data_IF_109452421370
#
_entry.id   IF_109452421370
#
_cell.length_a   1.000
_cell.length_b   1.000
_cell.length_c   1.000
_cell.angle_alpha   90.00
_cell.angle_beta   90.00
_cell.angle_gamma   90.00
#
_symmetry.space_group_name_H-M   'P 1'
#
loop_
_entity.id
_entity.type
_entity.pdbx_description
1 polymer ?
#
# COMPACT_ATOMS: atom_id res chain seq x y z
N UNK A 1 41.88 -10.53 28.26
CA UNK A 1 41.07 -11.17 27.10
C UNK A 1 39.38 -11.92 27.52
N UNK A 2 39.15 -12.64 28.65
CA UNK A 2 37.81 -12.72 29.42
C UNK A 2 37.21 -11.77 29.44
N UNK A 3 37.31 -10.54 30.25
CA UNK A 3 36.40 -9.30 30.34
C UNK A 3 35.83 -8.71 29.06
N UNK A 4 36.18 -8.84 28.05
CA UNK A 4 36.11 -8.66 26.89
C UNK A 4 34.81 -9.17 26.19
N UNK A 5 35.14 -11.09 26.18
CA UNK A 5 33.23 -11.54 26.08
C UNK A 5 32.57 -11.40 26.72
N UNK A 6 32.46 -10.91 28.24
CA UNK A 6 31.23 -10.90 29.31
C UNK A 6 31.03 -9.50 28.82
N UNK A 7 31.46 -8.13 28.19
CA UNK A 7 30.87 -7.04 27.57
C UNK A 7 30.14 -7.05 26.59
N UNK A 8 30.44 -7.76 25.37
CA UNK A 8 29.59 -8.11 24.34
C UNK A 8 28.18 -9.36 24.77
N UNK A 9 28.59 -9.88 25.20
CA UNK A 9 27.28 -10.82 25.98
C UNK A 9 26.56 -10.02 26.56
N UNK A 10 26.45 -9.24 27.70
CA UNK A 10 26.05 -8.37 28.16
C UNK A 10 25.39 -7.25 27.27
N UNK A 11 25.62 -6.56 26.02
CA UNK A 11 25.56 -5.24 25.53
C UNK A 11 24.26 -6.01 24.28
N UNK A 12 24.78 -7.81 24.01
CA UNK A 12 24.05 -8.34 22.86
C UNK A 12 22.48 -8.96 23.74
N UNK A 13 22.57 -9.20 25.19
CA UNK A 13 21.24 -9.37 25.49
C UNK A 13 20.94 -7.77 26.06
N UNK A 14 21.22 -7.03 26.31
CA UNK A 14 20.64 -5.72 26.70
C UNK A 14 20.06 -5.31 25.08
N UNK A 15 20.64 -5.35 24.23
CA UNK A 15 20.21 -5.16 22.25
C UNK A 15 19.04 -5.88 22.35
N UNK A 16 18.97 -7.36 22.43
CA UNK A 16 17.94 -8.33 22.70
C UNK A 16 16.21 -8.20 23.51
N UNK A 17 16.45 -7.14 24.56
CA UNK A 17 15.35 -6.69 25.31
C UNK A 17 15.19 -5.17 25.43
N UNK A 18 16.26 -4.52 25.03
CA UNK A 18 15.71 -3.00 24.52
C UNK A 18 15.22 -2.82 23.15
N UNK A 19 15.15 -3.71 22.41
CA UNK A 19 14.79 -4.07 21.16
C UNK A 19 12.73 -4.55 21.81
N UNK A 20 12.80 -3.68 22.20
CA UNK A 20 10.76 -2.91 22.38
C UNK A 20 10.45 -3.52 20.80
N UNK A 21 9.34 -3.90 20.97
CA UNK A 21 9.23 -4.15 19.49
C UNK A 21 8.65 -2.52 18.81
N UNK A 22 9.86 -2.74 17.67
CA UNK A 22 10.17 -1.38 16.44
C UNK A 22 8.78 -1.69 16.29
N UNK A 23 7.78 -0.77 16.38
CA UNK A 23 6.36 -0.63 15.12
C UNK A 23 7.20 -0.93 13.86
N UNK A 24 6.99 -2.11 13.74
CA UNK A 24 6.93 -2.19 11.89
C UNK A 24 5.60 -1.42 11.62
N UNK A 25 6.06 -0.74 11.20
CA UNK A 25 5.32 0.31 10.39
C UNK A 25 4.80 -0.35 9.26
N UNK A 26 4.03 -1.22 9.30
CA UNK A 26 3.74 -2.12 7.97
C UNK A 26 2.98 -0.70 7.18
N UNK A 27 3.49 -0.35 5.70
CA UNK A 27 2.70 0.25 5.18
C UNK A 27 1.55 -0.63 4.41
N UNK A 28 0.11 -0.13 4.63
CA UNK A 28 -0.89 -0.58 3.86
C UNK A 28 -1.05 -1.01 2.74
N UNK A 29 0.54 -1.22 2.19
CA UNK A 29 0.38 -2.15 0.89
C UNK A 29 1.78 -2.88 0.97
N UNK A 30 2.19 -3.24 2.37
CA UNK A 30 3.17 -4.28 2.03
C UNK A 30 2.79 -5.49 2.79
N UNK A 31 2.13 -6.23 2.33
CA UNK A 31 1.59 -7.56 3.22
C UNK A 31 3.60 -8.36 3.31
N UNK A 32 3.35 -8.39 4.37
CA UNK A 32 5.19 -9.38 5.02
C UNK A 32 5.27 -10.21 3.53
N UNK A 33 6.27 -10.09 3.08
CA UNK A 33 6.79 -11.42 2.23
C UNK A 33 7.21 -12.26 3.18
N UNK A 34 6.41 -13.45 3.11
CA UNK A 34 7.02 -14.99 3.54
C UNK A 34 8.09 -15.63 2.12
N UNK A 35 9.15 -16.31 3.21
CA UNK A 35 10.18 -16.76 2.79
C UNK A 35 9.35 -18.21 1.94
N UNK A 36 9.24 -18.74 0.90
CA UNK A 36 9.07 -20.45 0.69
C UNK A 36 8.81 -21.36 1.28
N UNK A 37 8.62 -21.30 2.56
CA UNK A 37 9.62 -22.27 3.30
C UNK A 37 8.32 -23.46 3.67
N UNK A 38 7.11 -23.15 3.88
CA UNK A 38 6.18 -23.65 4.39
C UNK A 38 4.91 -22.98 3.68
N UNK A 39 3.82 -22.98 3.15
CA UNK A 39 2.68 -22.39 2.47
C UNK A 39 1.33 -23.14 3.37
N UNK A 40 1.27 -22.07 4.55
CA UNK A 40 0.48 -22.41 5.56
C UNK A 40 -0.65 -21.88 4.19
N UNK A 41 -1.82 -23.01 4.28
CA UNK A 41 -3.43 -22.56 3.49
C UNK A 41 -3.52 -21.58 3.94
N UNK A 42 -4.25 -20.00 3.77
CA UNK A 42 -4.86 -19.52 4.43
C UNK A 42 -6.14 -19.52 4.11
N UNK A 43 -7.14 -19.34 5.27
CA UNK A 43 -8.83 -20.10 5.52
C UNK A 43 -9.06 -18.91 5.49
N UNK A 44 -10.40 -18.66 5.29
CA UNK A 44 -10.78 -18.04 5.66
C UNK A 44 -12.64 -18.19 5.61
N UNK A 45 -13.36 -17.64 6.94
CA UNK A 45 -14.46 -18.13 7.09
C UNK A 45 -15.10 -16.87 8.61
N UNK A 46 -16.71 -16.66 7.69
CA UNK A 46 -17.43 -15.66 9.23
C UNK A 46 -17.21 -16.73 10.68
N UNK A 47 -16.81 -15.74 11.71
CA UNK A 47 -17.66 -16.14 12.98
C UNK A 47 -18.98 -16.12 13.25
N UNK A 48 -19.78 -15.47 13.06
CA UNK A 48 -20.92 -15.40 13.18
C UNK A 48 -21.43 -15.36 11.52
N UNK A 49 -22.07 -16.77 11.24
CA UNK A 49 -22.88 -16.30 10.12
C UNK A 49 -24.67 -15.96 10.59
N UNK A 50 -24.61 -14.82 9.58
CA UNK A 50 -25.77 -14.24 9.84
C UNK A 50 -26.53 -15.24 9.24
N UNK A 51 -28.12 -15.58 9.75
CA UNK A 51 -29.16 -16.71 9.01
C UNK A 51 -29.73 -15.63 8.03
N UNK A 52 -29.82 -16.85 6.81
CA UNK A 52 -30.13 -16.15 5.65
C UNK A 52 -31.53 -15.43 6.03
N UNK A 53 -31.54 -13.71 5.76
CA UNK A 53 -32.81 -13.32 6.06
C UNK A 53 -33.77 -13.48 5.22
N UNK A 54 -33.50 -14.66 4.06
CA UNK A 54 -34.56 -14.88 3.28
C UNK A 54 -35.13 -16.50 2.88
N UNK A 55 -35.25 -16.81 4.21
CA UNK A 55 -36.11 -17.82 4.59
C UNK A 55 -37.02 -17.49 6.02
N UNK A 56 -37.41 -16.18 5.94
CA UNK A 56 -38.94 -15.88 6.67
C UNK A 56 -40.34 -16.47 5.26
N UNK A 57 -40.50 -17.62 6.39
CA UNK A 57 -41.72 -17.96 6.13
C UNK A 57 -43.40 -17.11 6.10
N UNK A 58 -42.88 -16.36 5.00
CA UNK A 58 -44.22 -15.60 4.03
C UNK A 58 -44.67 -15.92 2.91
N UNK A 59 -44.97 -16.88 2.59
CA UNK A 59 -45.30 -17.70 1.27
C UNK A 59 -46.63 -17.12 1.11
N UNK A 60 -46.41 -15.93 0.73
CA UNK A 60 -48.17 -15.30 -0.25
C UNK A 60 -47.67 -14.87 -1.13
N UNK A 61 -47.34 -15.67 -2.28
CA UNK A 61 -48.08 -15.37 -3.41
C UNK A 61 -47.14 -14.26 -4.35
N UNK A 62 -45.98 -13.94 -4.55
CA UNK A 62 -45.32 -13.29 -6.00
C UNK A 62 -44.70 -14.61 -6.85
N UNK A 63 -45.51 -14.87 -7.77
CA UNK A 63 -45.17 -15.85 -8.40
C UNK A 63 -44.12 -14.89 -9.88
N UNK A 64 -42.95 -14.56 -8.98
CA UNK A 64 -41.63 -14.30 -9.84
C UNK A 64 -41.50 -15.84 -10.75
N UNK A 65 -41.70 -15.95 -12.13
CA UNK A 65 -40.96 -16.85 -12.84
C UNK A 65 -39.62 -16.95 -12.86
N UNK A 66 -38.78 -17.78 -11.46
CA UNK A 66 -37.93 -17.61 -12.29
C UNK A 66 -37.72 -19.01 -13.06
N UNK A 67 -37.40 -18.29 -14.17
CA UNK A 67 -37.19 -18.59 -15.52
C UNK A 67 -35.26 -19.27 -15.09
N UNK A 68 -35.47 -20.97 -14.85
CA UNK A 68 -34.08 -21.53 -14.74
C UNK A 68 -33.51 -20.55 -16.12
N UNK A 69 -33.09 -19.77 -16.28
CA UNK A 69 -32.17 -19.21 -17.42
C UNK A 69 -30.99 -20.27 -17.29
N UNK A 70 -30.44 -21.20 -18.21
CA UNK A 70 -29.07 -21.91 -18.14
C UNK A 70 -27.79 -20.79 -17.82
N UNK A 71 -27.17 -20.86 -16.84
CA UNK A 71 -26.34 -19.81 -16.99
C UNK A 71 -25.62 -19.30 -18.14
N UNK A 72 -25.47 -18.22 -18.53
CA UNK A 72 -25.01 -17.74 -19.32
C UNK A 72 -23.57 -18.35 -20.35
N UNK A 73 -24.14 -19.04 -21.93
CA UNK A 73 -22.93 -19.76 -22.18
C UNK A 73 -22.04 -18.79 -22.32
N UNK A 74 -20.42 -19.34 -21.60
CA UNK A 74 -19.36 -18.32 -21.54
C UNK A 74 -19.01 -18.17 -23.25
N UNK A 75 -18.51 -16.53 -23.17
CA UNK A 75 -18.56 -15.67 -24.59
C UNK A 75 -16.91 -16.29 -24.72
N UNK A 76 -17.12 -17.21 -25.63
CA UNK A 76 -15.44 -17.39 -26.26
C UNK A 76 -14.57 -16.15 -27.12
N UNK A 77 -15.23 -15.09 -27.46
CA UNK A 77 -14.80 -14.37 -28.05
C UNK A 77 -14.27 -12.86 -26.81
N UNK A 78 -14.84 -13.27 -25.76
CA UNK A 78 -14.31 -12.43 -24.85
C UNK A 78 -12.94 -12.55 -24.03
N UNK A 79 -12.52 -14.70 -23.91
CA UNK A 79 -12.06 -14.82 -23.32
C UNK A 79 -10.59 -14.78 -24.58
N UNK A 80 -11.11 -15.05 -26.08
CA UNK A 80 -10.16 -14.56 -27.10
C UNK A 80 -9.29 -13.10 -26.28
N UNK A 81 -9.89 -12.48 -26.71
CA UNK A 81 -9.89 -10.76 -26.11
C UNK A 81 -8.90 -10.52 -24.60
N UNK A 82 -9.31 -11.15 -23.60
CA UNK A 82 -8.79 -11.46 -22.52
C UNK A 82 -7.08 -12.27 -22.64
N UNK A 83 -7.28 -13.45 -23.14
CA UNK A 83 -5.76 -13.51 -23.97
C UNK A 83 -4.89 -12.98 -24.66
N UNK A 84 -5.35 -12.10 -25.60
CA UNK A 84 -4.43 -11.09 -26.08
C UNK A 84 -3.84 -10.27 -25.19
N UNK A 85 -4.41 -9.67 -24.11
CA UNK A 85 -3.89 -9.11 -23.33
C UNK A 85 -2.31 -9.64 -22.62
N UNK A 86 -2.26 -10.59 -22.43
CA UNK A 86 -1.19 -11.52 -22.23
C UNK A 86 0.09 -11.01 -23.26
N UNK A 87 -0.29 -10.42 -24.65
CA UNK A 87 1.30 -10.02 -25.02
C UNK A 87 1.80 -8.52 -24.03
N UNK A 88 0.82 -7.60 -23.45
CA UNK A 88 1.19 -6.87 -22.74
C UNK A 88 1.46 -6.48 -21.07
N UNK A 89 2.14 -8.02 -20.90
CA UNK A 89 2.30 -8.50 -19.51
C UNK A 89 3.82 -8.50 -19.34
N UNK A 90 4.56 -7.63 -18.96
CA UNK A 90 5.96 -7.54 -18.95
C UNK A 90 6.65 -8.72 -18.55
N UNK A 91 8.20 -8.98 -19.16
CA UNK A 91 8.42 -10.09 -18.74
C UNK A 91 9.20 -9.82 -17.45
N UNK A 92 9.45 -8.98 -16.51
CA UNK A 92 10.58 -9.05 -15.85
C UNK A 92 10.69 -10.04 -14.52
N UNK A 93 11.66 -10.25 -13.89
CA UNK A 93 11.73 -11.21 -14.13
C UNK A 93 11.48 -12.80 -12.39
N UNK A 94 10.83 -12.19 -11.96
CA UNK A 94 10.39 -12.45 -10.34
C UNK A 94 8.69 -12.14 -9.99
N UNK A 95 8.06 -11.57 -10.56
CA UNK A 95 7.00 -11.92 -10.86
C UNK A 95 6.12 -12.36 -12.42
N UNK A 96 7.23 -12.28 -13.19
CA UNK A 96 6.48 -12.89 -14.25
C UNK A 96 6.29 -14.01 -14.34
N UNK A 97 6.75 -15.22 -13.46
CA UNK A 97 7.58 -16.62 -13.74
C UNK A 97 5.90 -16.95 -14.06
N UNK A 98 5.02 -16.80 -12.70
CA UNK A 98 3.42 -17.27 -12.62
C UNK A 98 2.47 -17.06 -13.53
N UNK A 99 2.53 -15.58 -13.94
CA UNK A 99 2.00 -14.86 -14.85
C UNK A 99 2.30 -15.20 -16.58
N UNK A 100 3.98 -15.36 -16.43
CA UNK A 100 4.21 -16.19 -17.86
C UNK A 100 3.78 -17.41 -18.00
N UNK A 101 3.91 -18.32 -17.56
CA UNK A 101 3.34 -19.44 -17.29
C UNK A 101 2.15 -20.12 -17.35
N UNK A 102 1.23 -19.08 -16.48
CA UNK A 102 -0.16 -18.79 -16.75
C UNK A 102 -0.57 -18.69 -18.13
N UNK A 103 0.05 -17.46 -18.93
CA UNK A 103 0.05 -17.08 -20.16
C UNK A 103 0.53 -17.63 -21.13
N UNK A 104 1.36 -19.10 -21.19
CA UNK A 104 2.15 -20.10 -21.78
C UNK A 104 0.88 -20.71 -22.04
N UNK A 105 0.81 -21.36 -20.59
CA UNK A 105 -0.47 -22.55 -20.52
C UNK A 105 -1.70 -22.48 -21.10
N UNK A 106 -2.47 -20.87 -20.97
CA UNK A 106 -3.34 -20.63 -21.47
C UNK A 106 -3.05 -20.73 -23.14
N UNK A 107 -2.40 -20.71 -24.08
CA UNK A 107 -2.12 -20.89 -25.42
C UNK A 107 -1.88 -22.08 -25.57
N UNK A 108 -1.51 -22.93 -24.71
CA UNK A 108 -0.74 -24.49 -24.97
C UNK A 108 -2.24 -24.94 -24.85
N UNK A 109 -3.51 -24.74 -23.47
CA UNK A 109 -4.94 -25.39 -23.55
C UNK A 109 -5.63 -24.79 -24.09
N UNK A 110 -5.67 -23.92 -25.65
CA UNK A 110 -6.52 -23.43 -25.93
C UNK A 110 -6.21 -22.90 -27.40
N UNK A 111 -5.09 -23.37 -28.03
CA UNK A 111 -4.60 -23.53 -29.70
C UNK A 111 -5.77 -23.33 -30.51
N UNK A 112 -6.29 -23.49 -30.68
CA UNK A 112 -7.89 -22.93 -31.65
C UNK A 112 -9.04 -22.79 -30.88
N UNK A 113 -8.95 -21.76 -30.37
CA UNK A 113 -10.47 -21.14 -29.63
C UNK A 113 -11.69 -21.22 -30.52
N UNK A 114 -11.86 -21.74 -31.74
CA UNK A 114 -12.86 -21.94 -32.54
C UNK A 114 -13.87 -23.07 -32.19
N UNK A 115 -13.32 -24.38 -31.48
CA UNK A 115 -14.35 -25.09 -31.33
C UNK A 115 -14.65 -24.61 -29.66
N UNK A 116 -16.22 -25.51 -29.74
CA UNK A 116 -16.81 -25.91 -28.33
C UNK A 116 -15.58 -26.29 -27.73
N UNK A 117 -15.48 -26.10 -26.43
CA UNK A 117 -14.70 -26.96 -26.06
C UNK A 117 -15.01 -28.17 -25.46
N UNK A 118 -14.36 -29.60 -25.72
CA UNK A 118 -15.19 -31.05 -24.98
C UNK A 118 -14.67 -31.06 -24.05
N UNK A 119 -15.72 -32.24 -23.61
CA UNK A 119 -15.61 -32.67 -22.11
C UNK A 119 -14.55 -33.09 -21.62
N UNK A 120 -13.52 -33.81 -22.47
CA UNK A 120 -12.42 -34.40 -22.47
C UNK A 120 -11.12 -32.92 -21.87
N UNK A 121 -11.09 -31.63 -22.42
CA UNK A 121 -10.56 -30.82 -22.00
C UNK A 121 -10.44 -30.80 -20.41
N UNK A 122 -11.21 -31.10 -19.91
CA UNK A 122 -11.64 -31.18 -18.38
C UNK A 122 -11.75 -32.42 -17.41
N UNK A 123 -10.89 -32.73 -17.76
CA UNK A 123 -10.40 -34.39 -17.26
C UNK A 123 -9.63 -34.18 -16.59
N UNK A 124 -8.90 -34.95 -15.11
CA UNK A 124 -7.73 -35.09 -14.25
C UNK A 124 -6.84 -34.88 -15.57
N UNK A 125 -5.21 -34.13 -14.99
CA UNK A 125 -4.44 -34.14 -15.72
C UNK A 125 -3.94 -33.52 -16.91
N UNK A 126 -5.46 -32.97 -17.00
CA UNK A 126 -5.35 -31.68 -18.62
C UNK A 126 -4.53 -30.36 -18.36
N UNK A 127 -4.03 -29.93 -19.48
CA UNK A 127 -3.99 -28.14 -19.04
C UNK A 127 -4.36 -27.72 -18.55
N UNK A 128 -5.70 -28.08 -18.74
CA UNK A 128 -7.35 -26.74 -18.17
C UNK A 128 -6.87 -27.22 -16.59
N UNK A 129 -6.71 -28.19 -16.40
CA UNK A 129 -6.13 -28.06 -14.56
C UNK A 129 -5.16 -27.21 -14.54
N UNK A 130 -4.14 -27.88 -14.91
CA UNK A 130 -2.88 -27.22 -14.71
C UNK A 130 -3.03 -25.82 -14.87
N UNK A 131 -3.93 -24.90 -15.74
CA UNK A 131 -3.94 -23.63 -15.70
C UNK A 131 -5.01 -23.08 -14.92
N UNK A 132 -6.16 -23.73 -14.36
CA UNK A 132 -6.79 -23.50 -13.33
C UNK A 132 -5.51 -23.45 -11.63
N UNK A 133 -4.72 -24.62 -12.10
CA UNK A 133 -3.87 -24.90 -10.30
C UNK A 133 -3.02 -24.12 -10.59
N UNK A 134 -2.41 -23.38 -11.45
CA UNK A 134 -1.77 -21.97 -11.84
C UNK A 134 -2.23 -20.70 -11.47
N UNK A 135 -3.02 -20.25 -11.93
CA UNK A 135 -4.19 -19.17 -11.38
C UNK A 135 -4.55 -19.30 -10.00
N UNK A 136 -4.86 -20.45 -9.40
CA UNK A 136 -4.59 -20.64 -7.95
C UNK A 136 -3.68 -20.02 -7.47
N UNK A 137 -2.77 -20.79 -7.52
CA UNK A 137 -1.28 -20.76 -6.84
C UNK A 137 -0.80 -19.14 -6.88
N UNK A 138 -1.08 -18.89 -8.41
CA UNK A 138 -0.54 -16.98 -8.61
C UNK A 138 -1.64 -16.03 -7.26
N UNK A 139 -2.88 -16.95 -7.29
CA UNK A 139 -3.49 -15.81 -6.59
C UNK A 139 -2.93 -15.71 -4.68
N UNK A 140 -2.52 -16.97 -4.45
CA UNK A 140 -2.44 -17.52 -3.25
C UNK A 140 -0.84 -17.06 -2.71
N UNK A 141 0.20 -16.94 -3.97
CA UNK A 141 1.43 -17.00 -3.67
C UNK A 141 2.12 -15.70 -3.83
N UNK A 142 1.66 -14.95 -5.04
CA UNK A 142 2.14 -13.67 -5.55
C UNK A 142 1.79 -12.67 -4.93
N UNK A 143 2.87 -11.40 -4.60
CA UNK A 143 2.04 -9.97 -4.53
C UNK A 143 1.60 -9.31 -5.65
N UNK A 144 0.71 -9.79 -6.76
CA UNK A 144 0.22 -8.95 -7.73
C UNK A 144 -0.60 -7.75 -7.45
N UNK A 145 0.11 -6.85 -8.81
CA UNK A 145 -0.32 -5.38 -8.95
C UNK A 145 -1.95 -5.65 -9.37
N UNK A 146 -2.39 -4.62 -8.74
CA UNK A 146 -3.66 -4.67 -9.29
C UNK A 146 -4.78 -4.78 -10.62
N UNK A 147 -3.88 -4.58 -11.99
CA UNK A 147 -4.36 -4.75 -12.57
C UNK A 147 -3.40 -6.66 -13.44
N UNK A 148 -2.66 -6.89 -12.72
CA UNK A 148 -2.73 -8.23 -12.84
C UNK A 148 -3.54 -9.58 -11.97
N UNK A 149 -3.70 -9.27 -10.89
CA UNK A 149 -4.24 -9.70 -9.91
C UNK A 149 -5.82 -10.05 -10.84
N UNK A 150 -6.27 -8.69 -11.36
CA UNK A 150 -7.59 -8.73 -11.73
C UNK A 150 -7.67 -9.77 -13.86
N UNK A 151 -6.43 -9.49 -14.35
CA UNK A 151 -6.31 -10.43 -14.98
C UNK A 151 -6.32 -12.21 -14.89
N UNK A 152 -5.68 -12.00 -13.49
CA UNK A 152 -5.72 -13.76 -13.40
C UNK A 152 -7.35 -14.02 -12.62
N UNK A 153 -7.97 -13.26 -12.26
CA UNK A 153 -9.14 -13.61 -11.41
C UNK A 153 -10.32 -14.03 -12.79
N UNK A 154 -9.90 -12.77 -13.65
CA UNK A 154 -10.84 -12.90 -15.39
C UNK A 154 -10.84 -13.94 -15.56
N UNK A 155 -9.28 -14.58 -15.97
CA UNK A 155 -9.26 -16.05 -16.20
C UNK A 155 -9.74 -17.00 -15.82
N UNK A 156 -9.34 -16.96 -14.43
CA UNK A 156 -10.15 -18.23 -13.12
C UNK A 156 -11.74 -17.93 -13.53
N UNK A 157 -12.08 -17.11 -13.15
CA UNK A 157 -13.56 -16.70 -13.31
C UNK A 157 -14.34 -17.26 -14.46
N UNK A 158 -13.76 -17.19 -15.88
CA UNK A 158 -13.43 -17.73 -17.05
C UNK A 158 -13.58 -19.28 -17.44
N UNK A 159 -12.78 -19.98 -16.67
CA UNK A 159 -12.47 -21.12 -16.25
C UNK A 159 -13.48 -21.62 -15.68
N UNK A 160 -14.07 -21.19 -14.83
CA UNK A 160 -15.04 -21.52 -13.98
C UNK A 160 -16.40 -21.71 -14.16
N UNK A 161 -17.02 -20.88 -14.74
CA UNK A 161 -18.03 -20.88 -15.78
C UNK A 161 -18.34 -21.88 -16.91
N UNK A 162 -17.37 -22.85 -17.18
CA UNK A 162 -17.10 -23.83 -17.69
C UNK A 162 -17.21 -24.82 -16.75
N UNK A 163 -17.04 -25.16 -15.79
CA UNK A 163 -17.53 -26.38 -14.96
C UNK A 163 -18.87 -26.15 -13.74
N UNK A 164 -19.34 -27.35 -13.20
CA UNK A 164 -19.04 -28.57 -13.86
C UNK A 164 -18.67 -29.19 -15.09
N UNK A 165 -17.24 -29.73 -15.72
CA UNK A 165 -17.58 -30.60 -16.74
C UNK A 165 -16.24 -31.36 -16.99
N UNK A 166 -16.48 -32.36 -17.39
CA UNK A 166 -15.71 -33.76 -17.02
C UNK A 166 -15.10 -34.08 -15.64
N UNK A 167 -14.48 -34.37 -15.26
CA UNK A 167 -14.01 -34.97 -14.11
C UNK A 167 -13.72 -33.40 -12.99
N UNK A 168 -13.63 -31.90 -13.70
CA UNK A 168 -13.29 -30.90 -12.95
C UNK A 168 -14.60 -29.93 -11.98
N UNK A 169 -14.57 -29.37 -11.01
CA UNK A 169 -15.15 -29.13 -10.21
C UNK A 169 -14.82 -27.95 -9.85
N UNK A 170 -15.81 -27.04 -9.98
CA UNK A 170 -15.29 -25.72 -9.57
C UNK A 170 -15.13 -25.05 -8.28
N UNK A 171 -13.95 -24.18 -8.65
CA UNK A 171 -13.57 -23.89 -6.97
C UNK A 171 -14.86 -23.47 -6.10
N UNK A 172 -14.71 -23.97 -4.46
CA UNK A 172 -15.80 -23.71 -4.12
C UNK A 172 -15.84 -22.40 -3.42
N UNK A 173 -16.45 -21.70 -3.58
CA UNK A 173 -16.35 -19.99 -2.97
C UNK A 173 -17.78 -19.51 -2.02
N UNK A 174 -18.49 -20.79 -1.82
CA UNK A 174 -19.42 -20.93 -0.68
C UNK A 174 -19.10 -20.67 0.97
N UNK A 175 -18.47 -19.64 1.32
CA UNK A 175 -18.50 -19.67 2.76
C UNK A 175 -19.18 -20.48 3.87
N UNK A 176 -20.51 -20.60 3.64
CA UNK A 176 -21.92 -21.43 4.49
C UNK A 176 -20.64 -23.17 4.31
N UNK A 177 -20.59 -23.22 3.45
CA UNK A 177 -19.93 -25.02 2.82
C UNK A 177 -18.62 -24.92 3.93
N UNK A 178 -17.99 -23.84 4.53
CA UNK A 178 -17.10 -24.05 5.64
C UNK A 178 -15.75 -22.75 5.02
N UNK A 179 -15.16 -22.93 5.30
CA UNK A 179 -13.60 -22.33 5.25
C UNK A 179 -13.01 -22.58 4.30
N UNK A 180 -12.76 -21.33 3.41
CA UNK A 180 -12.35 -20.84 1.53
C UNK A 180 -10.81 -20.42 1.90
N UNK A 181 -10.22 -21.09 0.61
CA UNK A 181 -9.20 -20.19 0.36
C UNK A 181 -8.82 -19.43 0.24
N UNK A 182 -7.43 -18.44 -0.06
CA UNK A 182 -7.30 -17.16 -0.63
C UNK A 182 -8.07 -16.58 -1.70
N UNK A 183 -8.04 -17.60 -2.97
CA UNK A 183 -7.91 -17.67 -4.10
C UNK A 183 -9.61 -17.55 -4.86
N UNK A 184 -10.45 -18.97 -3.63
CA UNK A 184 -11.77 -18.62 -3.39
C UNK A 184 -12.18 -17.59 -2.90
N UNK A 185 -12.14 -16.87 -1.96
CA UNK A 185 -12.19 -15.39 -1.17
C UNK A 185 -12.32 -14.57 -2.54
N UNK A 186 -11.02 -14.33 -2.89
CA UNK A 186 -10.94 -13.25 -4.61
C UNK A 186 -11.91 -13.82 -5.55
N UNK A 187 -12.25 -14.98 -5.75
CA UNK A 187 -13.73 -15.08 -6.67
C UNK A 187 -14.57 -14.99 -6.24
N UNK A 188 -15.28 -15.20 -4.30
CA UNK A 188 -16.34 -14.48 -3.86
C UNK A 188 -17.00 -13.30 -3.80
N UNK A 189 -15.68 -12.39 -3.49
CA UNK A 189 -15.48 -10.80 -3.54
C UNK A 189 -16.16 -10.16 -4.60
N UNK A 190 -15.38 -10.97 -6.07
CA UNK A 190 -15.60 -10.72 -7.12
C UNK A 190 -16.93 -11.23 -8.04
N UNK A 191 -17.41 -11.81 -7.57
CA UNK A 191 -19.09 -12.77 -8.22
C UNK A 191 -19.44 -11.46 -8.75
N UNK A 192 -20.12 -11.98 -9.93
CA UNK A 192 -21.06 -11.04 -11.24
C UNK A 192 -20.19 -9.53 -11.35
N UNK A 193 -19.18 -9.12 -11.23
CA UNK A 193 -18.37 -8.26 -11.59
C UNK A 193 -17.75 -8.32 -13.27
N UNK A 194 -17.91 -7.78 -13.58
CA UNK A 194 -16.89 -7.71 -15.39
C UNK A 194 -15.53 -7.64 -15.41
N UNK A 195 -14.96 -8.51 -14.88
CA UNK A 195 -13.47 -8.75 -14.88
C UNK A 195 -12.42 -8.68 -16.07
N UNK A 196 -13.51 -9.39 -16.91
CA UNK A 196 -13.21 -9.13 -18.27
C UNK A 196 -12.91 -7.47 -18.86
N UNK A 197 -13.91 -7.09 -19.00
CA UNK A 197 -14.22 -5.39 -19.11
C UNK A 197 -13.04 -4.91 -18.62
N UNK A 198 -13.18 -5.45 -17.40
CA UNK A 198 -11.98 -4.77 -16.61
C UNK A 198 -10.52 -4.93 -16.73
N UNK A 199 -10.09 -5.95 -17.31
CA UNK A 199 -8.58 -6.45 -17.61
C UNK A 199 -8.28 -5.75 -18.62
N UNK A 200 -9.15 -5.61 -19.66
CA UNK A 200 -9.06 -5.54 -21.21
C UNK A 200 -8.87 -3.46 -21.13
N UNK A 201 -9.77 -2.76 -20.33
CA UNK A 201 -9.19 -1.42 -19.96
C UNK A 201 -7.98 -1.00 -19.18
N UNK A 202 -7.71 -1.68 -18.32
CA UNK A 202 -6.84 -1.53 -17.18
C UNK A 202 -5.16 -1.96 -17.95
N UNK A 203 -5.13 -2.80 -19.13
CA UNK A 203 -4.22 -2.85 -19.92
C UNK A 203 -3.46 -2.36 -21.08
N UNK A 204 -5.01 -1.68 -21.95
CA UNK A 204 -4.87 -0.58 -22.80
C UNK A 204 -3.47 0.30 -22.89
N UNK A 205 -3.46 1.08 -21.38
CA UNK A 205 -2.69 2.22 -21.22
C UNK A 205 -1.24 1.72 -20.12
N UNK A 206 -0.04 1.89 -20.55
CA UNK A 206 0.75 1.19 -19.39
C UNK A 206 0.74 1.91 -18.30
N UNK A 207 -0.23 3.34 -18.19
CA UNK A 207 -0.19 3.35 -16.60
C UNK A 207 -1.10 3.19 -16.34
N UNK A 208 -2.50 2.94 -16.89
CA UNK A 208 -4.02 2.29 -17.20
C UNK A 208 -4.92 3.40 -16.38
N UNK A 209 -6.21 3.27 -16.68
CA UNK A 209 -6.89 3.95 -15.61
C UNK A 209 -7.07 3.65 -13.96
N UNK A 210 -7.72 4.19 -12.81
CA UNK A 210 -7.58 3.67 -11.61
C UNK A 210 -8.55 3.08 -11.96
N UNK A 211 -8.43 2.13 -10.93
CA UNK A 211 -9.45 1.12 -10.84
C UNK A 211 -10.78 1.70 -10.66
N UNK A 212 -11.36 2.54 -10.00
CA UNK A 212 -12.55 3.32 -9.38
C UNK A 212 -13.16 3.92 -10.30
N UNK A 213 -12.31 4.26 -11.39
CA UNK A 213 -12.57 5.16 -12.52
C UNK A 213 -13.25 4.14 -13.86
N UNK A 214 -12.94 2.70 -13.16
CA UNK A 214 -13.41 1.87 -14.34
C UNK A 214 -14.31 1.10 -13.57
N UNK A 215 -14.55 0.55 -12.63
CA UNK A 215 -15.52 -0.23 -11.77
C UNK A 215 -15.60 -0.35 -10.05
N UNK A 216 -16.54 0.63 -10.02
CA UNK A 216 -16.31 0.86 -8.03
C UNK A 216 -16.90 -0.27 -7.67
N UNK A 217 -17.14 -1.11 -8.12
CA UNK A 217 -17.40 -2.54 -6.60
C UNK A 217 -16.62 -3.44 -6.99
N UNK A 218 -15.47 -3.43 -8.43
CA UNK A 218 -14.37 -4.32 -8.38
C UNK A 218 -13.38 -3.48 -7.43
N UNK A 219 -13.32 -2.14 -7.13
CA UNK A 219 -12.56 -1.20 -6.22
C UNK A 219 -12.54 -1.58 -4.87
N UNK A 220 -13.64 -1.78 -4.79
CA UNK A 220 -14.23 -2.08 -3.11
C UNK A 220 -13.57 -3.13 -3.06
N UNK A 221 -14.04 -4.31 -3.60
CA UNK A 221 -13.77 -5.80 -3.59
C UNK A 221 -12.66 -6.02 -3.64
N UNK A 222 -11.37 -5.37 -4.13
CA UNK A 222 -10.34 -5.45 -4.22
C UNK A 222 -9.73 -5.12 -3.06
N UNK A 223 -10.21 -3.85 -2.24
CA UNK A 223 -9.71 -3.35 -1.15
C UNK A 223 -10.49 -3.73 0.46
N UNK A 224 -11.81 -4.45 0.03
CA UNK A 224 -12.44 -5.45 1.06
C UNK A 224 -11.20 -6.71 1.20
N UNK A 225 -10.76 -7.11 0.17
CA UNK A 225 -9.90 -8.36 0.06
C UNK A 225 -8.68 -8.00 1.19
N UNK A 226 -8.23 -7.12 0.91
CA UNK A 226 -7.05 -6.49 1.74
C UNK A 226 -7.08 -6.04 2.71
N UNK A 227 -8.26 -5.56 2.99
CA UNK A 227 -8.55 -5.85 4.64
C UNK A 227 -8.68 -6.81 5.52
N UNK A 228 -10.07 -7.82 4.73
CA UNK A 228 -10.19 -9.13 5.51
C UNK A 228 -8.74 -9.78 6.00
N UNK A 229 -7.56 -9.68 4.36
CA UNK A 229 -6.34 -10.47 4.86
C UNK A 229 -5.72 -9.78 6.08
N UNK A 230 -6.16 -8.40 6.25
CA UNK A 230 -5.02 -8.12 7.19
C UNK A 230 -5.99 -8.21 8.76
N UNK A 231 -6.66 -8.56 8.58
CA UNK A 231 -7.55 -8.51 9.99
C UNK A 231 -7.13 -9.80 10.14
N UNK A 232 -7.47 -11.44 9.24
CA UNK A 232 -6.85 -12.42 9.38
C UNK A 232 -5.64 -12.73 9.92
N UNK A 233 -4.72 -11.96 9.26
CA UNK A 233 -3.20 -11.47 9.96
C UNK A 233 -2.87 -11.26 11.20
N UNK A 234 -3.75 -10.35 12.10
CA UNK A 234 -3.47 -9.96 12.97
C UNK A 234 -4.53 -11.39 14.24
N UNK A 235 -5.72 -11.76 13.66
CA UNK A 235 -6.39 -13.05 14.53
C UNK A 235 -5.30 -14.30 14.22
N UNK A 236 -3.93 -14.00 13.85
CA UNK A 236 -3.13 -15.68 13.81
C UNK A 236 -1.99 -14.32 14.85
N UNK A 237 -1.28 -13.32 14.91
CA UNK A 237 -0.36 -12.55 15.41
C UNK A 237 -0.61 -12.07 16.99
N UNK A 238 -2.06 -12.13 16.86
CA UNK A 238 -2.73 -11.93 18.34
C UNK A 238 -3.99 -12.42 18.77
N UNK A 239 -3.67 -13.39 20.03
CA UNK A 239 -5.32 -14.26 20.27
C UNK A 239 -5.82 -12.66 20.58
N UNK A 240 -5.60 -11.97 21.57
CA UNK A 240 -6.36 -10.83 21.93
C UNK A 240 -7.40 -9.87 20.50
N UNK A 241 -6.43 -10.22 19.46
CA UNK A 241 -7.18 -9.35 18.45
C UNK A 241 -8.58 -10.48 18.27
N UNK A 242 -8.71 -11.47 18.28
CA UNK A 242 -10.48 -12.28 18.45
C UNK A 242 -10.96 -12.23 19.32
N UNK A 243 -10.44 -11.75 20.16
CA UNK A 243 -11.83 -11.48 21.72
C UNK A 243 -12.03 -9.78 20.98
N UNK A 244 -11.64 -9.11 20.25
CA UNK A 244 -12.10 -7.78 19.41
C UNK A 244 -13.65 -7.78 18.96
N UNK A 245 -14.51 -7.38 19.75
CA UNK A 245 -16.00 -7.29 19.29
C UNK A 245 -16.16 -6.92 17.76
N UNK A 246 -15.19 -5.57 17.24
CA UNK A 246 -15.47 -4.85 16.29
C UNK A 246 -14.52 -5.20 14.87
N UNK A 247 -13.22 -5.85 15.76
CA UNK A 247 -12.98 -6.82 14.10
C UNK A 247 -13.45 -7.79 14.17
N UNK A 248 -14.16 -9.20 14.75
CA UNK A 248 -14.64 -9.82 14.41
C UNK A 248 -16.16 -9.42 13.39
N UNK A 249 -16.48 -8.45 14.07
CA UNK A 249 -18.10 -7.97 13.17
C UNK A 249 -17.90 -7.58 11.87
N UNK A 250 -16.25 -6.45 11.46
CA UNK A 250 -15.94 -5.67 10.36
C UNK A 250 -15.73 -7.09 9.56
N UNK A 251 -14.95 -7.80 9.75
CA UNK A 251 -14.53 -8.92 9.16
C UNK A 251 -16.02 -9.49 8.59
N UNK A 252 -16.57 -10.47 9.78
CA UNK A 252 -17.73 -10.68 8.82
C UNK A 252 -18.95 -10.24 8.10
N UNK A 253 -18.94 -8.91 8.22
CA UNK A 253 -19.82 -7.96 7.69
C UNK A 253 -18.76 -7.60 6.41
N UNK A 254 -17.30 -7.53 5.83
CA UNK A 254 -16.94 -7.28 5.06
C UNK A 254 -17.13 -8.58 4.24
N UNK A 255 -16.83 -9.89 4.65
CA UNK A 255 -17.37 -11.12 3.69
C UNK A 255 -18.29 -11.58 3.70
N UNK A 256 -19.81 -11.18 4.19
CA UNK A 256 -20.76 -11.53 3.70
C UNK A 256 -21.56 -10.31 2.73
N UNK A 257 -21.14 -9.18 2.70
CA UNK A 257 -21.85 -8.38 2.10
C UNK A 257 -21.21 -8.27 0.54
N UNK A 258 -22.17 -7.78 -0.21
CA UNK A 258 -21.88 -7.35 -1.62
C UNK A 258 -21.35 -6.35 -1.94
N UNK A 259 -20.37 -6.60 -3.29
CA UNK A 259 -19.94 -4.97 -3.50
C UNK A 259 -20.81 -4.30 -4.72
N UNK A 260 -20.61 -3.25 -4.52
CA UNK A 260 -20.65 -2.30 -3.64
C UNK A 260 -21.41 -2.48 -2.13
N UNK A 261 -20.88 -2.42 -0.82
CA UNK A 261 -21.68 -2.34 0.02
C UNK A 261 -22.99 -1.52 -0.21
N UNK A 262 -24.09 -1.94 0.83
CA UNK A 262 -25.31 -1.39 0.89
C UNK A 262 -25.04 0.34 1.57
N UNK A 263 -25.67 1.05 1.01
CA UNK A 263 -25.75 2.88 1.58
C UNK A 263 -25.89 2.91 3.20
N UNK A 264 -26.91 1.83 3.89
CA UNK A 264 -27.11 2.03 5.07
C UNK A 264 -26.41 1.28 5.87
N UNK A 265 -25.76 0.23 4.99
CA UNK A 265 -24.39 -0.85 5.90
C UNK A 265 -23.09 0.33 5.53
N UNK A 266 -22.58 0.75 4.80
CA UNK A 266 -21.68 1.69 4.64
C UNK A 266 -21.66 2.76 5.72
N UNK A 267 -22.85 3.60 5.58
CA UNK A 267 -22.71 4.43 6.78
C UNK A 267 -22.88 4.12 8.47
N UNK A 268 -23.03 2.74 8.80
CA UNK A 268 -22.91 2.29 9.58
C UNK A 268 -21.59 1.80 9.93
N UNK A 269 -20.67 1.26 9.17
CA UNK A 269 -19.48 1.08 8.82
C UNK A 269 -18.20 2.39 9.48
N UNK A 270 -19.25 3.35 8.51
CA UNK A 270 -17.94 4.28 9.01
C UNK A 270 -18.49 5.11 10.22
N UNK A 271 -19.71 4.61 11.10
CA UNK A 271 -19.78 5.45 12.19
C UNK A 271 -19.12 4.38 13.07
N UNK A 272 -19.21 3.64 12.97
CA UNK A 272 -18.37 2.59 13.88
C UNK A 272 -17.16 2.69 13.69
N UNK A 273 -16.75 3.01 12.80
CA UNK A 273 -14.59 3.84 12.48
C UNK A 273 -14.51 4.65 12.84
N UNK A 274 -15.48 5.85 13.07
CA UNK A 274 -15.70 7.02 13.54
C UNK A 274 -15.28 7.10 15.18
N UNK A 275 -16.41 6.70 15.67
CA UNK A 275 -16.00 5.98 17.06
C UNK A 275 -14.90 5.85 17.29
N UNK A 276 -14.46 4.66 16.94
CA UNK A 276 -13.27 4.07 17.43
C UNK A 276 -12.04 4.37 17.32
N UNK A 277 -11.98 5.72 16.63
CA UNK A 277 -10.96 6.54 16.31
C UNK A 277 -11.26 7.63 17.36
N UNK A 278 -11.99 8.08 17.54
CA UNK A 278 -12.42 9.15 18.48
C UNK A 278 -12.08 8.54 20.19
N UNK A 279 -12.46 7.07 20.51
CA UNK A 279 -12.44 6.42 21.80
C UNK A 279 -10.29 6.82 22.16
N UNK A 280 -10.34 6.88 23.36
CA UNK A 280 -9.20 7.10 23.96
C UNK A 280 -8.52 5.60 24.01
N UNK A 281 -9.43 4.62 24.85
CA UNK A 281 -9.08 3.80 25.20
C UNK A 281 -9.26 2.48 24.16
N UNK A 282 -9.41 2.60 22.78
CA UNK A 282 -9.75 1.78 21.85
C UNK A 282 -8.00 1.40 21.75
N UNK A 283 -8.28 -0.11 21.66
CA UNK A 283 -7.38 -0.72 21.20
C UNK A 283 -6.53 0.10 19.87
N UNK A 284 -4.74 -0.15 20.18
CA UNK A 284 -4.35 0.33 18.72
C UNK A 284 -4.52 -0.88 17.27
N UNK A 285 -5.00 -1.94 17.24
CA UNK A 285 -5.44 -2.35 16.66
C UNK A 285 -6.89 -1.99 15.89
N UNK A 286 -7.62 -2.03 16.57
CA UNK A 286 -8.96 -1.37 16.42
C UNK A 286 -8.91 0.18 15.42
N UNK A 287 -8.00 1.00 16.07
CA UNK A 287 -7.72 2.04 15.49
C UNK A 287 -7.22 2.46 14.29
N UNK A 288 -6.53 0.99 14.10
CA UNK A 288 -5.34 0.70 12.71
C UNK A 288 -6.65 0.44 11.70
N UNK A 289 -7.41 -0.77 12.05
CA UNK A 289 -8.42 -0.89 11.22
C UNK A 289 -9.42 -0.09 10.54
N UNK A 290 -10.26 0.63 12.00
CA UNK A 290 -10.61 1.81 11.36
C UNK A 290 -10.00 3.18 10.62
N UNK A 291 -9.50 3.59 10.96
CA UNK A 291 -8.10 4.11 9.83
C UNK A 291 -8.24 3.77 8.59
N UNK A 292 -7.35 2.13 8.14
CA UNK A 292 -7.55 2.02 7.13
C UNK A 292 -8.97 1.64 6.41
N UNK A 293 -9.85 1.30 6.85
CA UNK A 293 -11.47 1.40 6.48
C UNK A 293 -12.28 2.97 5.77
N UNK A 294 -11.65 3.67 6.71
CA UNK A 294 -12.14 5.25 5.98
C UNK A 294 -11.32 5.43 5.10
N UNK A 295 -9.94 5.29 5.32
CA UNK A 295 -8.69 5.69 3.66
C UNK A 295 -8.86 4.67 2.70
N UNK A 296 -9.00 3.80 2.50
CA UNK A 296 -9.32 2.85 2.03
C UNK A 296 -10.83 2.94 0.69
N UNK A 297 -11.98 2.81 1.62
CA UNK A 297 -13.04 3.40 1.30
C UNK A 297 -13.09 5.37 0.80
N UNK A 298 -12.54 6.04 1.73
CA UNK A 298 -12.48 7.12 0.76
C UNK A 298 -11.63 7.75 -0.48
N UNK A 299 -10.51 6.71 -0.85
CA UNK A 299 -10.34 6.81 -2.23
C UNK A 299 -11.41 6.40 -3.27
N UNK A 300 -12.16 5.41 -2.77
CA UNK A 300 -13.13 5.20 -3.82
C UNK A 300 -14.37 5.94 -3.81
N UNK A 301 -14.79 5.89 -2.67
CA UNK A 301 -16.57 6.71 -2.33
C UNK A 301 -16.41 8.10 -1.76
N UNK A 302 -16.99 9.32 -2.84
CA UNK A 302 -16.88 10.56 -2.00
C UNK A 302 -17.05 10.68 -1.12
N UNK A 303 -18.44 10.32 -0.75
CA UNK A 303 -19.23 10.38 0.54
C UNK A 303 -18.29 9.89 1.48
N UNK A 304 -17.10 8.80 1.62
CA UNK A 304 -16.55 8.61 2.62
C UNK A 304 -15.90 9.76 2.59
N UNK A 305 -15.28 10.85 1.92
CA UNK A 305 -14.40 11.39 2.06
C UNK A 305 -14.85 12.56 2.87
N UNK A 306 -15.85 13.15 2.50
CA UNK A 306 -17.05 13.98 2.53
C UNK A 306 -17.30 14.19 4.10
N UNK A 307 -17.73 12.53 4.70
CA UNK A 307 -17.46 12.41 6.02
C UNK A 307 -16.98 12.52 6.73
N UNK A 308 -15.54 11.82 6.33
CA UNK A 308 -14.14 12.21 7.21
C UNK A 308 -13.58 13.75 7.37
N UNK A 309 -13.86 14.38 5.91
CA UNK A 309 -13.93 15.74 6.32
C UNK A 309 -14.76 16.38 7.40
N UNK A 310 -15.76 15.84 7.36
CA UNK A 310 -16.82 16.88 8.47
C UNK A 310 -16.59 15.86 9.49
N UNK A 311 -16.50 15.03 9.92
CA UNK A 311 -15.66 14.42 11.00
C UNK A 311 -14.55 15.10 11.66
N UNK A 312 -12.97 15.58 10.89
CA UNK A 312 -11.90 15.86 11.14
C UNK A 312 -12.44 17.84 11.59
N UNK A 313 -13.62 18.15 11.10
CA UNK A 313 -13.80 19.32 11.42
C UNK A 313 -14.57 19.46 12.64
N UNK A 314 -15.41 18.19 13.22
CA UNK A 314 -16.37 18.63 14.35
C UNK A 314 -15.06 18.01 15.50
N UNK A 315 -14.82 16.93 15.48
CA UNK A 315 -14.06 16.15 16.72
C UNK A 315 -12.22 16.59 16.42
N UNK A 316 -12.00 17.17 17.39
CA UNK A 316 -10.47 17.14 17.35
C UNK A 316 -9.42 15.65 17.95
N UNK A 317 -9.62 15.12 18.19
CA UNK A 317 -9.83 13.65 18.66
C UNK A 317 -9.43 13.09 17.32
N UNK A 318 -10.85 12.69 16.28
CA UNK A 318 -10.85 12.08 15.06
C UNK A 318 -10.06 12.60 14.75
N UNK A 319 -9.97 13.83 14.06
CA UNK A 319 -8.88 14.74 13.32
C UNK A 319 -7.36 14.26 13.45
N UNK A 320 -7.07 14.10 15.01
CA UNK A 320 -5.42 13.99 15.86
C UNK A 320 -5.30 12.64 15.46
N UNK A 321 -6.42 11.23 16.15
CA UNK A 321 -6.47 10.60 15.55
C UNK A 321 -5.63 9.84 13.88
N UNK A 322 -6.84 9.98 13.26
CA UNK A 322 -6.86 10.15 11.86
C UNK A 322 -5.16 10.76 11.30
N UNK A 323 -5.09 11.84 11.03
CA UNK A 323 -3.70 12.99 10.70
C UNK A 323 -2.44 11.62 11.23
N UNK A 324 -2.35 11.41 12.44
CA UNK A 324 -0.94 10.43 12.51
C UNK A 324 -1.28 9.62 12.24
N UNK A 325 -2.15 8.88 11.60
CA UNK A 325 -2.02 7.70 10.52
C UNK A 325 -2.15 8.20 9.17
N UNK A 326 -2.42 8.90 9.01
CA UNK A 326 -2.15 9.74 7.25
C UNK A 326 -0.83 10.03 6.64
N UNK A 327 -0.47 10.64 8.07
CA UNK A 327 0.83 11.69 7.37
C UNK A 327 2.32 10.31 7.33
N UNK A 328 2.28 9.26 7.71
CA UNK A 328 3.35 8.28 7.22
C UNK A 328 2.84 8.02 6.24
N UNK A 329 1.72 7.61 6.17
CA UNK A 329 1.40 6.97 4.49
C UNK A 329 1.68 7.44 3.44
N UNK A 330 1.41 9.29 3.74
CA UNK A 330 1.74 10.40 2.37
C UNK A 330 3.71 10.14 2.40
N UNK A 331 3.53 10.39 3.38
CA UNK A 331 5.45 10.24 3.01
C UNK A 331 6.05 9.20 2.71
N UNK A 332 5.53 8.05 2.88
CA UNK A 332 6.11 6.69 2.26
C UNK A 332 5.35 6.13 1.10
N UNK A 333 4.09 7.13 0.24
CA UNK A 333 3.96 6.50 -1.02
C UNK A 333 4.80 8.15 -1.74
N UNK A 334 5.25 8.89 -1.43
CA UNK A 334 6.00 10.02 -1.82
C UNK A 334 7.85 9.29 -2.52
N UNK A 335 8.40 9.21 -0.92
CA UNK A 335 9.49 8.28 -1.24
C UNK A 335 9.65 7.31 -1.88
N UNK A 336 8.40 6.58 -2.46
CA UNK A 336 8.45 5.28 -3.53
C UNK A 336 7.85 5.81 -4.91
N UNK A 337 7.92 7.37 -4.83
CA UNK A 337 7.43 7.69 -6.33
C UNK A 337 8.27 8.85 -7.04
N UNK A 338 9.17 9.54 -5.93
CA UNK A 338 10.02 10.66 -6.76
C UNK A 338 11.08 9.92 -6.00
N UNK A 339 12.04 10.30 -6.94
CA UNK A 339 13.73 10.56 -6.45
C UNK A 339 13.71 11.69 -5.56
N UNK A 340 14.49 11.67 -4.62
CA UNK A 340 14.93 12.47 -3.66
C UNK A 340 16.07 12.41 -3.56
N UNK A 341 17.29 11.73 -4.06
CA UNK A 341 18.51 12.15 -4.13
C UNK A 341 18.91 11.99 -2.45
N UNK A 342 19.53 12.87 -2.36
CA UNK A 342 20.02 13.07 -0.97
C UNK A 342 19.44 13.23 0.33
N UNK A 343 17.51 13.81 -0.22
CA UNK A 343 17.29 14.37 0.59
C UNK A 343 16.45 13.47 0.91
N UNK A 344 16.71 11.63 0.74
CA UNK A 344 15.70 10.88 0.98
C UNK A 344 15.87 10.34 2.20
N UNK A 345 17.09 10.30 2.65
CA UNK A 345 17.61 10.09 4.21
C UNK A 345 17.06 11.05 5.42
N UNK A 346 16.94 12.45 5.59
CA UNK A 346 16.07 13.40 6.13
C UNK A 346 14.99 12.67 6.56
N UNK A 347 14.53 11.93 5.43
CA UNK A 347 12.62 11.85 5.47
C UNK A 347 12.21 10.60 5.60
N UNK A 348 13.21 10.08 5.44
CA UNK A 348 13.30 8.37 5.78
C UNK A 348 13.34 8.32 7.67
N UNK A 349 14.35 8.81 8.07
CA UNK A 349 14.65 9.44 9.75
C UNK A 349 13.68 9.85 10.30
N UNK A 350 12.93 10.93 9.96
CA UNK A 350 11.40 11.68 10.29
C UNK A 350 10.32 10.67 10.04
N UNK A 351 10.16 9.51 9.30
CA UNK A 351 9.30 8.38 9.30
C UNK A 351 9.33 7.62 10.62
N UNK A 352 11.04 7.53 10.88
CA UNK A 352 10.99 6.78 12.36
C UNK A 352 10.99 7.74 13.75
N UNK A 353 10.24 8.96 13.74
CA UNK A 353 10.08 9.02 15.07
C UNK A 353 8.47 8.84 15.49
N UNK A 354 8.81 8.53 16.76
CA UNK A 354 7.52 8.74 17.33
C UNK A 354 6.33 9.31 17.39
N UNK A 355 6.37 10.72 17.48
CA UNK A 355 5.85 11.80 17.07
C UNK A 355 5.89 12.62 16.13
N UNK A 356 4.90 13.12 14.67
CA UNK A 356 5.27 14.33 14.46
C UNK A 356 5.16 15.50 14.73
N UNK A 357 5.82 16.08 15.13
CA UNK A 357 5.13 17.46 15.92
C UNK A 357 5.98 18.61 15.52
N UNK A 358 5.93 19.98 16.17
CA UNK A 358 6.37 20.84 15.37
C UNK A 358 7.92 21.24 15.46
N UNK A 359 8.52 20.32 16.36
CA UNK A 359 10.13 20.08 16.75
C UNK A 359 10.72 18.73 16.32
N UNK A 360 10.19 18.13 15.41
CA UNK A 360 10.28 17.07 14.34
C UNK A 360 10.44 17.77 13.31
N UNK A 361 9.93 18.77 12.56
CA UNK A 361 9.62 19.26 11.56
C UNK A 361 10.74 20.32 11.50
N UNK A 362 10.84 21.02 12.64
CA UNK A 362 12.38 21.63 12.58
C UNK A 362 13.33 21.11 12.63
N UNK A 363 14.06 19.86 13.12
CA UNK A 363 14.92 18.74 13.09
C UNK A 363 15.32 18.35 11.43
N UNK A 364 13.63 17.60 10.88
CA UNK A 364 13.90 17.67 9.82
C UNK A 364 14.35 18.93 8.54
N UNK A 365 14.20 19.96 8.91
CA UNK A 365 13.90 21.28 8.17
C UNK A 365 16.10 21.32 7.91
N UNK A 366 15.98 21.64 9.13
CA UNK A 366 17.98 21.24 9.48
C UNK A 366 18.44 20.06 8.88
N UNK A 367 18.35 19.01 9.19
CA UNK A 367 18.24 18.19 8.75
C UNK A 367 18.75 17.75 6.62
N UNK A 368 17.61 18.68 6.19
CA UNK A 368 17.79 18.92 4.95
C UNK A 368 18.41 20.39 4.65
N UNK A 369 18.87 20.79 5.17
CA UNK A 369 19.95 22.09 4.88
C UNK A 369 21.16 21.52 5.11
N UNK A 370 21.65 20.71 5.96
CA UNK A 370 22.93 19.86 6.33
C UNK A 370 23.25 19.39 5.04
N UNK A 371 22.29 18.62 4.68
CA UNK A 371 22.33 18.04 3.26
C UNK A 371 22.46 18.76 2.09
N UNK A 372 21.75 20.09 1.95
CA UNK A 372 21.74 20.66 0.68
C UNK A 372 23.27 21.42 0.97
N UNK A 373 24.05 21.93 2.01
CA UNK A 373 24.92 22.45 2.13
C UNK A 373 26.49 21.49 2.00
N UNK A 374 26.01 20.03 2.73
CA UNK A 374 26.82 19.30 2.33
C UNK A 374 27.28 19.16 0.16
N UNK A 375 26.02 18.78 -0.25
CA UNK A 375 25.96 18.48 -1.87
C UNK A 375 26.43 19.95 -2.12
N UNK A 376 25.96 21.17 -2.43
CA UNK A 376 26.18 22.32 -2.91
C UNK A 376 27.68 22.22 -2.87
N UNK A 377 28.83 21.90 -1.99
CA UNK A 377 29.96 22.00 -1.69
C UNK A 377 30.93 21.06 -2.86
N UNK A 378 30.15 20.34 -3.30
CA UNK A 378 30.68 19.06 -4.44
C UNK A 378 30.27 19.17 -5.65
N UNK A 379 29.13 19.49 -6.17
CA UNK A 379 28.49 19.66 -7.26
C UNK A 379 28.63 21.06 -7.79
N UNK A 380 29.11 21.29 -8.93
CA UNK A 380 29.12 22.36 -10.00
C UNK A 380 28.31 22.00 -11.18
N UNK A 381 27.61 21.13 -11.26
CA UNK A 381 26.92 20.88 -12.79
C UNK A 381 25.75 20.32 -13.10
N UNK A 382 25.26 19.64 -11.75
CA UNK A 382 23.97 18.76 -11.20
C UNK A 382 22.87 19.88 -10.23
N UNK A 383 22.77 21.12 -10.49
CA UNK A 383 21.76 22.00 -9.81
C UNK A 383 20.40 22.30 -10.27
N UNK A 384 20.11 21.65 -11.36
CA UNK A 384 18.62 21.74 -11.91
C UNK A 384 18.01 20.60 -11.45
N UNK A 385 18.83 19.11 -11.22
CA UNK A 385 17.81 18.05 -10.62
C UNK A 385 18.51 17.74 -9.12
N UNK A 386 18.86 18.46 -8.38
CA UNK A 386 19.08 18.76 -6.78
C UNK A 386 17.79 19.99 -6.27
N UNK A 387 17.31 21.07 -7.73
CA UNK A 387 16.51 22.16 -7.33
C UNK A 387 15.22 21.23 -7.29
N UNK A 388 15.19 20.22 -8.66
CA UNK A 388 14.02 20.25 -8.53
C UNK A 388 13.45 18.68 -7.42
N UNK A 389 14.60 18.01 -7.12
CA UNK A 389 14.50 16.71 -5.66
C UNK A 389 14.10 18.25 -4.45
N UNK A 390 14.36 19.52 -4.58
CA UNK A 390 14.26 19.94 -3.32
C UNK A 390 13.02 21.10 -2.83
N UNK A 391 12.43 21.19 -4.55
CA UNK A 391 11.02 21.72 -4.39
C UNK A 391 10.11 20.38 -4.59
N UNK A 392 10.53 19.38 -5.05
CA UNK A 392 9.70 18.07 -4.49
C UNK A 392 9.48 18.06 -2.57
N UNK A 393 10.66 18.29 -1.97
CA UNK A 393 10.24 18.03 -0.53
C UNK A 393 10.09 19.04 -0.20
N UNK A 394 10.10 20.35 -0.72
CA UNK A 394 8.95 21.07 -0.41
C UNK A 394 7.63 20.96 -0.51
N UNK A 395 7.53 20.75 -1.17
CA UNK A 395 5.78 20.29 -1.90
C UNK A 395 5.75 19.70 -0.87
N UNK A 396 6.11 18.54 -0.69
CA UNK A 396 5.48 17.61 0.74
C UNK A 396 5.85 18.01 1.98
N UNK A 397 6.53 18.74 2.17
CA UNK A 397 6.73 19.75 3.54
C UNK A 397 5.54 20.65 3.53
N UNK A 398 5.13 21.49 2.79
CA UNK A 398 3.94 21.82 2.64
C UNK A 398 2.74 21.40 3.27
N UNK A 399 2.60 20.14 2.20
CA UNK A 399 1.44 19.65 2.34
C UNK A 399 1.20 19.00 4.12
N UNK A 400 2.93 18.21 4.72
CA UNK A 400 3.09 17.74 6.05
C UNK A 400 2.09 19.20 7.02
N UNK A 401 2.76 20.23 6.78
CA UNK A 401 2.73 21.28 7.58
C UNK A 401 1.37 22.08 7.46
N UNK A 402 0.22 21.38 6.73
CA UNK A 402 -0.97 21.98 6.92
C UNK A 402 -1.97 20.96 8.24
N UNK A 403 -0.98 19.77 8.62
CA UNK A 403 -1.30 18.82 9.43
C UNK A 403 -0.66 19.22 11.27
N UNK A 404 0.28 20.46 11.05
CA UNK A 404 1.02 20.33 12.18
C UNK A 404 1.05 21.67 12.61
N UNK A 405 -0.05 22.04 13.92
CA UNK A 405 0.03 23.42 14.38
C UNK A 405 1.59 24.71 14.44
N UNK A 406 1.21 25.21 13.55
CA UNK A 406 2.93 26.28 13.27
C UNK A 406 3.72 25.76 12.21
N UNK A 407 3.66 24.59 11.63
CA UNK A 407 4.69 24.18 11.02
C UNK A 407 4.51 25.10 9.52
N UNK A 408 3.39 25.50 8.92
CA UNK A 408 3.21 26.04 7.76
C UNK A 408 3.78 27.36 7.64
N UNK A 409 3.42 28.68 8.84
CA UNK A 409 4.46 29.92 9.07
C UNK A 409 6.25 29.74 8.91
N UNK A 410 6.28 28.53 9.47
CA UNK A 410 7.67 27.94 9.73
C UNK A 410 8.08 27.97 8.75
N UNK A 411 7.47 27.17 7.85
CA UNK A 411 8.02 26.46 6.37
C UNK A 411 8.18 27.67 5.40
N UNK A 412 7.15 28.87 5.45
CA UNK A 412 6.76 29.73 4.71
C UNK A 412 8.04 30.72 4.82
N UNK A 413 9.00 30.93 6.04
CA UNK A 413 9.47 31.78 6.82
C UNK A 413 10.44 30.84 5.70
N UNK A 414 10.86 30.04 5.60
CA UNK A 414 12.20 29.70 5.46
C UNK A 414 12.38 29.09 3.71
N UNK A 415 11.44 29.39 2.73
CA UNK A 415 11.20 29.29 1.44
C UNK A 415 11.01 30.09 0.56
N UNK A 416 12.11 30.14 -0.15
CA UNK A 416 11.76 31.03 -1.67
C UNK A 416 11.34 30.46 -2.72
N UNK A 417 9.91 31.29 -3.90
CA UNK A 417 9.75 30.85 -4.64
C UNK A 417 10.55 31.58 -5.90
N UNK A 418 11.43 30.93 -6.77
CA UNK A 418 11.43 31.38 -7.88
C UNK A 418 11.12 31.53 -9.40
N UNK A 419 10.42 32.70 -9.58
CA UNK A 419 9.47 32.73 -10.76
C UNK A 419 9.98 32.59 -11.92
N UNK A 420 11.24 32.36 -12.52
CA UNK A 420 11.70 32.37 -13.57
C UNK A 420 11.63 30.68 -13.54
N UNK A 421 12.26 29.84 -12.63
CA UNK A 421 12.23 28.20 -12.95
C UNK A 421 10.44 27.57 -12.64
N UNK A 422 9.84 28.33 -11.41
CA UNK A 422 8.72 27.94 -10.80
C UNK A 422 8.68 26.76 -9.69
N UNK A 423 10.09 27.22 -9.53
CA UNK A 423 10.71 26.36 -8.37
C UNK A 423 11.04 26.94 -6.95
N UNK A 424 10.06 26.33 -5.90
CA UNK A 424 10.94 26.06 -4.66
C UNK A 424 12.10 25.76 -4.04
N UNK A 425 12.68 26.89 -3.19
CA UNK A 425 14.30 26.21 -2.84
C UNK A 425 13.99 27.18 -1.39
N UNK A 426 14.60 26.49 -0.33
CA UNK A 426 15.14 26.84 0.83
C UNK A 426 15.81 27.98 1.30
N UNK A 427 15.53 29.13 1.23
CA UNK A 427 16.88 29.97 1.66
C UNK A 427 17.74 30.06 2.46
N UNK A 428 18.70 29.70 2.30
CA UNK A 428 19.88 29.85 3.27
C UNK A 428 20.17 30.53 3.57
N UNK A 429 19.77 30.32 5.15
CA UNK A 429 20.71 30.95 6.69
C UNK A 429 21.93 31.71 6.02
N UNK A 430 21.69 32.97 6.06
CA UNK A 430 22.61 34.14 5.73
C UNK A 430 23.70 33.88 6.99
N UNK A 431 25.10 32.75 6.67
CA UNK A 431 25.93 32.52 7.31
C UNK A 431 26.70 34.40 7.76
N UNK A 432 25.89 34.70 9.16
CA UNK A 432 26.95 35.75 9.93
C UNK A 432 28.00 35.01 9.97
N UNK A 433 28.89 35.71 9.92
CA UNK A 433 30.24 35.28 10.20
C UNK A 433 30.58 35.68 11.62
N UNK A 434 29.92 34.98 12.64
CA UNK A 434 29.99 35.06 13.95
C UNK A 434 31.35 34.26 14.70
N UNK A 435 32.46 35.57 14.90
CA UNK A 435 33.82 34.08 14.84
C UNK A 435 35.37 35.59 14.38
N UNK A 436 35.77 35.60 15.24
CA UNK A 436 37.41 36.31 15.06
C UNK A 436 37.72 35.31 13.73
N UNK A 437 38.85 35.58 13.12
CA UNK A 437 39.55 34.83 12.16
C UNK A 437 40.42 33.90 13.20
N UNK A 438 40.33 32.56 12.93
CA UNK A 438 41.01 31.10 13.24
C UNK A 438 42.44 31.80 12.99
N UNK A 439 42.91 32.02 14.33
CA UNK A 439 44.44 32.04 14.57
C UNK A 439 45.35 30.89 13.68
N UNK A 440 44.71 29.52 13.47
CA UNK A 440 45.63 28.75 12.55
C UNK A 440 45.65 28.59 11.11
N UNK A 441 44.62 29.89 10.91
CA UNK A 441 45.10 30.49 8.97
C UNK A 441 45.84 31.26 8.98
N UNK A 442 46.25 31.57 9.88
CA UNK A 442 47.63 32.90 9.72
C UNK A 442 48.86 32.47 9.91
N UNK A 443 49.57 31.21 10.31
CA UNK A 443 50.99 30.61 10.36
C UNK A 443 51.26 29.50 8.79
N UNK A 444 51.94 29.20 8.01
CA UNK A 444 52.64 28.47 7.15
C UNK A 444 51.75 27.30 6.97
N UNK A 445 51.00 26.56 6.48
CA UNK A 445 49.98 25.25 6.23
C UNK A 445 51.00 24.30 6.02
N UNK A 446 51.66 23.13 6.61
CA UNK A 446 52.01 22.43 6.36
C UNK A 446 50.80 20.56 5.89
N UNK A 447 51.22 20.23 4.70
CA UNK A 447 50.40 19.57 3.62
C UNK A 447 49.72 18.31 3.88
N UNK A 448 48.88 17.96 5.42
CA UNK A 448 48.87 16.28 5.39
C UNK A 448 47.39 16.86 6.58
N UNK A 449 46.65 17.82 6.70
CA UNK A 449 45.70 17.80 7.26
C UNK A 449 44.57 18.24 6.30
N UNK A 450 43.15 18.17 6.14
CA UNK A 450 42.01 17.63 5.62
C UNK A 450 41.37 19.21 5.28
N UNK A 451 42.40 19.98 3.70
CA UNK A 451 41.34 21.38 3.50
C UNK A 451 40.43 21.70 3.06
N UNK A 452 39.87 22.37 3.14
CA UNK A 452 38.13 23.11 2.40
C UNK A 452 38.88 24.22 1.69
N UNK A 453 38.79 24.24 0.15
CA UNK A 453 39.43 25.04 -0.64
C UNK A 453 38.07 26.13 -0.90
N UNK A 454 37.88 27.58 -0.47
CA UNK A 454 37.00 28.31 -0.24
C UNK A 454 37.17 29.44 -1.94
N UNK A 455 35.82 29.26 -2.46
CA UNK A 455 36.09 30.54 -3.73
C UNK A 455 35.91 31.82 -3.29
N UNK A 456 37.28 32.29 -3.10
CA UNK A 456 37.25 34.14 -3.75
C UNK A 456 37.86 34.25 -4.12
N UNK A 457 37.96 35.54 -4.48
CA UNK A 457 39.10 36.00 -5.57
C UNK A 457 40.05 36.03 -5.14
N UNK A 458 40.72 35.45 -3.69
CA UNK A 458 41.81 34.68 -2.70
C UNK A 458 41.46 33.62 -2.83
N UNK A 459 42.52 32.79 -2.92
CA UNK A 459 42.63 31.52 -2.67
C UNK A 459 42.59 31.46 -1.31
N UNK A 460 42.26 31.03 -0.59
CA UNK A 460 41.74 30.47 1.31
C UNK A 460 41.82 28.84 1.56
N UNK A 461 42.57 28.46 2.33
CA UNK A 461 41.73 27.06 2.79
C UNK A 461 41.99 27.03 4.26
N UNK A 462 40.65 26.46 4.67
CA UNK A 462 40.50 26.26 5.72
C UNK A 462 40.29 24.76 6.71
N UNK A 463 40.84 24.67 7.66
CA UNK A 463 40.98 23.17 8.32
C UNK A 463 39.46 22.90 8.84
N UNK A 464 38.57 21.49 8.21
CA UNK A 464 37.40 21.41 8.50
C UNK A 464 37.31 21.16 10.20
N UNK A 465 37.74 21.16 11.21
CA UNK A 465 37.35 21.50 12.42
C UNK A 465 36.77 22.51 12.72
N UNK A 466 37.82 23.93 12.13
CA UNK A 466 37.58 25.20 12.68
C UNK A 466 36.19 25.94 11.74
N UNK A 467 35.77 25.00 11.13
CA UNK A 467 33.99 25.22 10.83
C UNK A 467 33.15 24.80 11.49
N UNK A 468 33.59 24.17 12.56
CA UNK A 468 32.68 23.60 13.63
C UNK A 468 32.51 23.72 14.71
N UNK A 469 32.54 25.53 15.12
CA UNK A 469 32.16 25.66 16.40
C UNK A 469 31.22 26.55 16.34
N UNK A 470 30.23 26.74 17.06
CA UNK A 470 28.73 27.49 16.85
C UNK A 470 29.26 28.58 17.11
#
# INVERSE_FOLDING_TARGET
MRSFVFFLFIVLKFLSTIICPLLLRYSLDSIPRRCPGEIEVQLYQPFNLKPDATVSSSLESISLISTEQAPPIPDINNFKRLIRVNKQIPTWWFLSMGLNELASNLRISFPSLQEKLSSNAFMKGTQVESTINIAVYTLENYHLKSKERIWVLAVLTHLQEYLPKGDLKPIETDMHQGPIRNAALQLHLTKGLNLIGASQQLWKLEKGPKIWEIDLSLSEALSKFKIIKWITYQFKADETSKSSKFMVETHDLLLQESCPLQEGTLRNLLSMCSQHLEEQDTSPWNKELAYMILNKYGKIYPTVRDFVRFKKSQNDCFKKAYESKELPNIIHCFLKRTDLGPFKNPLEVFLMEKSMNMDSIKHLIESIFRTKHQYQRWETKESEQLANQEDSVIGLLQHISTLIDGAKSYLEGLVDYRSDSHIYTFKMPELIPIGQPCVICQQDMHKEDDLVKLHSEVDHKVHTDCWHVS
#
